data_IF_697290712681
#
_entry.id   IF_697290712681
#
_cell.length_a   1.000
_cell.length_b   1.000
_cell.length_c   1.000
_cell.angle_alpha   90.00
_cell.angle_beta   90.00
_cell.angle_gamma   90.00
#
_symmetry.space_group_name_H-M   'P 1'
#
loop_
_entity.id
_entity.type
_entity.pdbx_description
1 polymer ?
#
# COMPACT_ATOMS: atom_id res chain seq x y z
N UNK A 1 5.54 -6.97 11.36
CA UNK A 1 6.11 -5.28 11.76
C UNK A 1 7.21 -5.35 12.84
N UNK A 2 8.71 -4.61 12.62
CA UNK A 2 9.76 -4.67 13.26
C UNK A 2 9.59 -3.82 14.59
N UNK A 3 8.29 -2.78 14.46
CA UNK A 3 7.86 -1.55 15.68
C UNK A 3 7.47 -1.98 16.76
N UNK A 4 6.77 -3.13 16.65
CA UNK A 4 5.85 -4.16 17.42
C UNK A 4 4.22 -3.54 17.51
N UNK A 5 4.19 -2.36 16.98
CA UNK A 5 2.84 -2.11 16.45
C UNK A 5 1.67 -2.97 16.06
N UNK A 6 0.29 -3.66 15.69
CA UNK A 6 -0.17 -4.01 14.99
C UNK A 6 -1.01 -3.35 13.55
N UNK A 7 -0.78 -4.33 12.63
CA UNK A 7 -1.37 -3.28 11.37
C UNK A 7 -2.15 -2.30 11.89
N UNK A 8 -3.07 -2.89 12.45
CA UNK A 8 -4.57 -2.33 12.30
C UNK A 8 -4.66 -1.15 13.25
N UNK A 9 -3.08 -0.98 14.00
CA UNK A 9 -3.12 0.69 14.73
C UNK A 9 -2.62 2.00 14.03
N UNK A 10 -1.71 1.39 12.89
CA UNK A 10 -1.16 2.62 11.55
C UNK A 10 -2.47 2.79 10.92
N UNK A 11 -2.30 4.00 10.87
CA UNK A 11 -2.92 4.64 9.70
C UNK A 11 -1.86 5.62 8.52
N UNK A 12 -2.71 5.54 7.62
CA UNK A 12 -1.93 6.34 6.55
C UNK A 12 -2.66 7.51 5.79
N UNK A 13 -1.65 8.65 5.39
CA UNK A 13 -2.63 9.57 4.40
C UNK A 13 -1.73 9.91 3.67
N UNK A 14 -2.02 9.68 2.29
CA UNK A 14 -1.57 10.00 0.70
C UNK A 14 -1.81 11.68 0.54
N UNK A 15 -1.10 12.43 0.22
CA UNK A 15 -0.89 13.66 -0.16
C UNK A 15 -0.25 13.42 -1.58
N UNK A 16 -1.14 14.23 -2.91
CA UNK A 16 -0.98 14.39 -4.10
C UNK A 16 -1.47 15.58 -4.73
N UNK A 17 -0.90 16.75 -5.17
CA UNK A 17 -0.93 17.78 -5.81
C UNK A 17 -0.05 17.80 -7.35
N UNK A 18 -0.30 17.38 -8.33
CA UNK A 18 -0.07 17.10 -9.58
C UNK A 18 0.19 18.15 -9.87
N UNK A 19 -0.47 19.51 -9.26
CA UNK A 19 -0.32 20.99 -10.07
C UNK A 19 1.14 21.14 -9.77
N UNK A 20 1.13 21.28 -8.59
CA UNK A 20 2.54 21.77 -7.95
C UNK A 20 3.69 20.42 -7.64
N UNK A 21 3.45 19.33 -8.30
CA UNK A 21 4.29 18.08 -8.58
C UNK A 21 4.79 17.89 -7.07
N UNK A 22 3.83 18.15 -5.23
CA UNK A 22 4.22 17.56 -4.70
C UNK A 22 3.32 16.55 -4.18
N UNK A 23 4.35 15.77 -3.45
CA UNK A 23 3.47 14.32 -3.07
C UNK A 23 4.15 14.10 -2.02
N UNK A 24 3.43 13.10 -0.86
CA UNK A 24 3.92 12.99 0.48
C UNK A 24 3.13 11.78 1.00
N UNK A 25 3.48 10.82 2.24
CA UNK A 25 2.76 9.91 2.74
C UNK A 25 2.81 10.82 3.81
N UNK A 26 1.82 10.50 5.00
CA UNK A 26 1.96 10.49 6.14
C UNK A 26 1.62 8.83 6.82
N UNK A 27 1.99 8.40 7.55
CA UNK A 27 2.04 7.08 8.66
C UNK A 27 1.99 7.82 10.13
N UNK A 28 1.05 7.29 11.03
CA UNK A 28 0.63 7.86 12.30
C UNK A 28 0.17 6.67 12.83
N UNK A 29 0.08 6.78 14.09
CA UNK A 29 -0.62 5.64 14.94
C UNK A 29 -2.40 5.89 15.34
N UNK A 30 -3.26 5.29 15.66
CA UNK A 30 -4.21 6.05 15.99
C UNK A 30 -5.32 5.75 16.98
N UNK A 31 -3.95 4.69 18.03
CA UNK A 31 -4.31 4.46 19.35
C UNK A 31 -3.87 5.36 20.02
N UNK A 32 -3.86 5.97 21.20
CA UNK A 32 -3.05 6.88 22.16
C UNK A 32 -3.00 6.39 23.62
N UNK A 33 -3.34 4.85 23.90
CA UNK A 33 -3.18 3.86 25.01
C UNK A 33 -2.61 3.10 24.60
N UNK A 34 -1.62 2.96 23.48
CA UNK A 34 -0.60 1.54 23.87
C UNK A 34 0.85 2.47 24.65
N UNK A 35 0.89 1.94 25.57
CA UNK A 35 1.79 2.19 26.87
C UNK A 35 3.25 1.46 26.03
N UNK A 36 4.33 2.77 26.16
CA UNK A 36 5.46 2.53 25.54
C UNK A 36 5.33 3.12 24.26
N UNK A 37 4.82 3.46 23.45
CA UNK A 37 4.82 3.91 21.67
C UNK A 37 5.21 5.12 21.42
N UNK A 38 5.41 6.33 22.16
CA UNK A 38 5.61 7.42 22.10
C UNK A 38 7.06 7.38 21.61
N UNK A 39 6.93 7.58 19.75
CA UNK A 39 8.30 7.75 19.15
C UNK A 39 8.74 6.26 18.75
N UNK A 40 8.26 5.08 18.96
CA UNK A 40 8.50 3.83 17.98
C UNK A 40 8.21 4.15 16.60
N UNK A 41 7.36 4.27 16.13
CA UNK A 41 7.06 4.82 14.73
C UNK A 41 7.72 5.62 14.10
N UNK A 42 8.26 6.72 14.67
CA UNK A 42 9.37 7.80 14.80
C UNK A 42 10.77 7.24 14.60
N UNK A 43 10.79 6.35 15.39
CA UNK A 43 12.44 5.69 15.13
C UNK A 43 12.56 4.66 14.18
N UNK A 44 11.63 4.16 14.00
CA UNK A 44 11.56 3.25 12.42
C UNK A 44 11.77 4.15 10.67
N UNK A 45 11.94 5.71 10.78
CA UNK A 45 12.44 5.97 9.84
C UNK A 45 13.56 5.88 9.62
N UNK A 46 14.41 5.65 10.37
CA UNK A 46 15.71 5.48 10.29
C UNK A 46 16.03 4.28 8.80
N UNK A 47 15.24 3.88 9.43
CA UNK A 47 14.93 1.84 8.34
C UNK A 47 13.95 2.42 7.36
N UNK A 48 13.52 3.03 7.23
CA UNK A 48 12.20 3.89 5.77
C UNK A 48 12.61 3.00 4.35
N UNK A 49 13.98 3.06 4.12
CA UNK A 49 14.14 2.46 2.98
C UNK A 49 14.33 0.73 2.91
N UNK A 50 14.57 0.22 4.19
CA UNK A 50 14.66 -1.52 4.21
C UNK A 50 12.93 -1.37 4.33
N UNK A 51 11.89 -0.94 4.95
CA UNK A 51 10.59 -1.23 4.96
C UNK A 51 10.13 -1.35 3.61
N UNK A 52 10.38 0.14 2.65
CA UNK A 52 10.25 -0.01 1.17
C UNK A 52 10.05 -0.70 0.12
N UNK A 53 11.95 -1.15 0.40
CA UNK A 53 12.11 -2.30 -0.23
C UNK A 53 11.36 -3.67 -0.13
N UNK A 54 11.11 -3.78 1.38
CA UNK A 54 10.28 -4.90 1.87
C UNK A 54 8.75 -4.62 1.64
N UNK A 55 8.16 -4.25 1.50
CA UNK A 55 6.69 -3.83 0.96
C UNK A 55 7.00 -3.82 -0.80
N UNK A 56 7.65 -3.14 -1.52
CA UNK A 56 7.85 -3.35 -2.95
C UNK A 56 8.11 -5.12 -3.48
N UNK A 57 9.17 -5.56 -2.52
CA UNK A 57 9.21 -7.66 -2.76
C UNK A 57 8.03 -7.90 -2.50
N UNK A 58 7.34 -7.59 -1.03
CA UNK A 58 5.95 -8.33 -1.02
C UNK A 58 4.77 -7.74 -1.82
N UNK A 59 4.71 -6.35 -2.45
CA UNK A 59 3.26 -6.39 -3.38
C UNK A 59 3.88 -6.86 -4.90
N UNK A 60 4.75 -8.01 -5.31
CA UNK A 60 5.35 -8.54 -6.50
C UNK A 60 4.87 -9.53 -6.70
N UNK A 61 4.13 -10.08 -5.57
CA UNK A 61 3.21 -11.79 -5.37
C UNK A 61 1.73 -11.52 -4.53
N UNK A 62 1.21 -11.99 -4.85
CA UNK A 62 -0.20 -12.31 -3.94
C UNK A 62 -0.67 -13.36 -3.67
N UNK A 63 -0.99 -14.07 -3.09
CA UNK A 63 -1.89 -14.96 -2.48
C UNK A 63 -2.83 -15.40 -3.25
N UNK A 64 -3.76 -14.49 -4.21
CA UNK A 64 -4.84 -14.57 -4.87
C UNK A 64 -4.60 -14.21 -6.39
N UNK A 65 -3.32 -14.97 -6.65
CA UNK A 65 -3.00 -14.30 -8.15
C UNK A 65 -3.58 -16.00 -9.10
N UNK A 66 -3.35 -15.50 -10.22
CA UNK A 66 -3.32 -14.74 -11.45
C UNK A 66 -4.35 -13.99 -10.88
N UNK A 67 -5.64 -14.41 -10.46
CA UNK A 67 -7.05 -13.56 -10.45
C UNK A 67 -6.28 -11.69 -9.93
N UNK A 68 -5.89 -11.62 -8.82
CA UNK A 68 -5.44 -10.54 -8.09
C UNK A 68 -4.68 -9.27 -9.52
N UNK A 69 -3.73 -10.07 -9.88
CA UNK A 69 -3.16 -9.58 -10.64
C UNK A 69 -3.42 -9.48 -11.95
N UNK A 70 -4.63 -9.80 -12.41
CA UNK A 70 -5.23 -9.77 -13.72
C UNK A 70 -6.65 -8.79 -13.77
N UNK A 71 -7.02 -8.51 -12.34
CA UNK A 71 -8.18 -7.63 -11.98
C UNK A 71 -7.82 -6.32 -12.74
N UNK A 72 -9.51 -5.84 -13.44
CA UNK A 72 -9.29 -4.62 -14.28
C UNK A 72 -10.77 -3.68 -13.63
N UNK A 73 -10.28 -2.23 -13.09
CA UNK A 73 -11.28 -1.69 -12.75
C UNK A 73 -12.60 -1.98 -13.82
N UNK A 74 -14.04 -2.05 -13.21
CA UNK A 74 -15.04 -1.82 -14.08
C UNK A 74 -15.38 -3.30 -14.58
N UNK A 75 -14.66 -4.33 -14.22
CA UNK A 75 -15.25 -5.60 -15.14
C UNK A 75 -16.00 -5.90 -14.39
N UNK A 76 -17.14 -5.50 -14.51
CA UNK A 76 -18.74 -6.41 -14.31
C UNK A 76 -19.39 -6.44 -12.99
N UNK A 77 -18.76 -6.29 -12.17
CA UNK A 77 -18.61 -6.70 -10.38
C UNK A 77 -18.95 -4.31 -10.00
N UNK A 78 -20.09 -4.15 -9.87
CA UNK A 78 -20.90 -2.95 -9.86
C UNK A 78 -20.10 -1.69 -9.27
N UNK A 79 -20.14 -1.14 -9.64
CA UNK A 79 -19.52 0.25 -9.95
C UNK A 79 -18.74 1.30 -9.05
N UNK A 80 -18.57 0.43 -7.89
CA UNK A 80 -17.80 0.90 -7.05
C UNK A 80 -15.97 0.55 -6.42
N UNK A 81 -15.72 -0.57 -7.39
CA UNK A 81 -14.24 -0.98 -7.67
C UNK A 81 -13.38 -0.44 -8.46
N UNK A 82 -13.05 0.69 -8.10
CA UNK A 82 -12.20 1.35 -8.83
C UNK A 82 -10.45 0.90 -8.84
N UNK A 83 -10.26 0.01 -8.69
CA UNK A 83 -8.75 -0.64 -8.53
C UNK A 83 -8.28 -1.68 -9.15
N UNK A 84 -6.97 -1.77 -10.05
CA UNK A 84 -6.18 -2.66 -10.53
C UNK A 84 -6.03 -3.82 -9.86
N UNK A 85 -4.67 -4.42 -9.69
CA UNK A 85 -3.95 -5.56 -9.60
C UNK A 85 -4.03 -5.32 -7.62
N UNK A 86 -5.11 -5.55 -7.04
CA UNK A 86 -5.06 -5.15 -5.35
C UNK A 86 -6.73 -5.81 -4.45
N UNK A 87 -5.88 -6.49 -3.62
CA UNK A 87 -7.29 -6.78 -3.26
C UNK A 87 -6.47 -7.40 -1.65
N UNK A 88 -7.64 -7.75 -0.69
CA UNK A 88 -7.48 -7.76 0.95
C UNK A 88 -6.29 -8.41 1.02
N UNK A 89 -5.80 -9.76 0.08
CA UNK A 89 -4.48 -10.44 0.66
C UNK A 89 -2.83 -9.50 0.18
N UNK A 90 -2.95 -8.58 -0.45
CA UNK A 90 -2.17 -7.93 -0.94
C UNK A 90 -1.87 -6.22 -0.38
N UNK A 91 -2.51 -5.65 -1.19
CA UNK A 91 -3.02 -4.13 -0.88
C UNK A 91 -4.44 -3.00 -0.34
N UNK A 92 -5.48 -3.81 -0.43
CA UNK A 92 -6.37 -3.28 0.35
C UNK A 92 -6.10 -3.57 1.65
N UNK A 93 -6.38 -2.56 2.45
CA UNK A 93 -6.81 -2.39 4.16
C UNK A 93 -8.35 -2.29 4.42
N UNK A 94 -8.69 -3.01 5.80
CA UNK A 94 -10.07 -3.17 5.92
C UNK A 94 -10.73 -1.79 6.62
N UNK A 95 -9.40 -1.14 7.36
CA UNK A 95 -9.90 0.05 8.03
C UNK A 95 -8.84 1.39 7.39
N UNK A 96 -8.97 1.53 6.18
CA UNK A 96 -8.18 2.77 5.77
C UNK A 96 -8.78 3.90 6.44
N UNK A 97 -7.45 5.08 6.40
CA UNK A 97 -7.51 6.13 6.73
C UNK A 97 -7.73 7.06 4.98
N UNK A 98 -7.35 6.29 4.06
CA UNK A 98 -7.47 7.10 2.72
C UNK A 98 -8.73 7.53 2.21
N UNK A 99 -8.85 8.94 1.95
CA UNK A 99 -9.68 9.75 1.48
C UNK A 99 -10.67 8.99 0.50
N UNK A 100 -9.86 8.14 -0.44
CA UNK A 100 -10.01 7.56 -1.45
C UNK A 100 -10.73 5.95 -1.09
N UNK A 101 -10.61 5.13 0.00
CA UNK A 101 -11.38 4.43 0.49
C UNK A 101 -10.84 2.80 -0.04
N UNK A 102 -9.12 2.72 -0.24
CA UNK A 102 -8.96 1.62 -1.44
C UNK A 102 -9.20 1.61 -2.57
N UNK A 103 -9.94 2.58 -3.09
CA UNK A 103 -9.90 2.97 -4.61
C UNK A 103 -9.08 2.90 -5.38
N UNK A 104 -8.68 3.32 -6.65
CA UNK A 104 -7.07 3.75 -7.21
C UNK A 104 -6.02 2.91 -6.59
N UNK A 105 -6.08 1.72 -6.30
CA UNK A 105 -5.15 0.79 -5.78
C UNK A 105 -4.94 0.07 -6.82
N UNK A 106 -3.03 -0.05 -7.47
CA UNK A 106 -2.99 -0.69 -8.27
C UNK A 106 -1.47 -1.29 -8.28
N UNK A 107 -1.24 -2.43 -7.80
CA UNK A 107 0.29 -3.05 -7.65
C UNK A 107 0.90 -2.69 -8.78
N UNK A 108 0.59 -2.84 -10.11
CA UNK A 108 1.04 -3.23 -10.96
C UNK A 108 1.91 -1.90 -11.56
N UNK A 109 1.08 -1.08 -11.40
CA UNK A 109 1.73 0.12 -11.31
C UNK A 109 2.74 0.65 -10.59
N UNK A 110 3.33 -0.04 -9.74
CA UNK A 110 4.37 0.12 -8.69
C UNK A 110 5.19 -0.87 -8.54
N UNK A 111 5.00 -2.44 -9.36
CA UNK A 111 6.19 -3.37 -9.01
C UNK A 111 5.30 -4.18 -10.59
N UNK A 112 6.18 -5.25 -11.19
CA UNK A 112 6.45 -6.02 -12.12
C UNK A 112 5.11 -7.05 -11.31
N UNK A 113 4.29 -7.36 -11.73
CA UNK A 113 3.24 -8.30 -11.32
C UNK A 113 3.07 -9.70 -12.82
N UNK A 114 2.29 -10.77 -11.87
CA UNK A 114 2.24 -11.72 -12.79
C UNK A 114 1.16 -11.13 -14.37
N UNK A 115 1.86 -11.27 -15.18
CA UNK A 115 2.09 -11.41 -16.64
C UNK A 115 1.18 -10.38 -16.84
N UNK A 116 2.09 -8.93 -16.06
CA UNK A 116 1.90 -7.32 -16.39
C UNK A 116 2.94 -6.73 -15.65
N UNK A 117 4.24 -7.08 -16.88
CA UNK A 117 5.87 -6.22 -16.12
C UNK A 117 5.84 -4.69 -16.98
N UNK A 118 5.29 -3.97 -17.76
CA UNK A 118 5.88 -2.89 -18.58
C UNK A 118 5.13 -2.02 -18.26
N UNK A 119 4.47 -1.98 -17.27
CA UNK A 119 3.60 -0.67 -16.45
C UNK A 119 4.09 -0.01 -15.28
N UNK A 120 5.19 -0.62 -14.77
CA UNK A 120 5.65 -0.77 -13.16
C UNK A 120 6.35 0.73 -13.13
N UNK A 121 6.50 1.03 -12.35
CA UNK A 121 7.21 1.87 -11.94
C UNK A 121 8.54 1.29 -11.60
N UNK A 122 8.93 1.04 -10.44
CA UNK A 122 9.95 0.10 -9.71
C UNK A 122 10.49 -1.28 -11.07
N UNK A 123 11.68 -0.80 -11.54
CA UNK A 123 12.23 -2.70 -11.84
C UNK A 123 12.16 -3.94 -10.60
N UNK A 124 12.10 -4.65 -11.07
CA UNK A 124 12.14 -5.83 -10.06
C UNK A 124 13.19 -5.64 -9.15
N UNK A 125 12.50 -6.12 -7.93
CA UNK A 125 13.24 -5.51 -6.60
C UNK A 125 13.85 -6.52 -6.39
N UNK A 126 15.04 -7.09 -6.45
CA UNK A 126 15.95 -8.36 -6.16
C UNK A 126 16.16 -8.20 -4.98
#
# INVERSE_FOLDING_TARGET
MRCGYPASSIRERIYSDTAGARYGVLLYTATSDAEGTLGGLVQEARHLEDHLAAALRMSALCSNDPICAQHAPGAGMEGRWLHGAACHGCALIAETSCEMRNDYLDRALVVPVLGLSDAAYFEAVS
#
